data_IF_929292035826
#
_entry.id   IF_929292035826
#
_cell.length_a   1.000
_cell.length_b   1.000
_cell.length_c   1.000
_cell.angle_alpha   90.00
_cell.angle_beta   90.00
_cell.angle_gamma   90.00
#
_symmetry.space_group_name_H-M   'P 1'
#
loop_
_entity.id
_entity.type
_entity.pdbx_description
1 polymer ?
#
# COMPACT_ATOMS: atom_id res chain seq x y z
N UNK A 1 21.73 -34.34 41.63
CA UNK A 1 21.99 -34.05 40.22
C UNK A 1 20.51 -34.51 39.42
N UNK A 2 19.50 -34.85 40.14
CA UNK A 2 18.40 -34.65 39.47
C UNK A 2 18.11 -33.28 38.87
N UNK A 3 17.65 -32.75 40.06
CA UNK A 3 17.51 -30.93 39.68
C UNK A 3 18.02 -30.43 38.53
N UNK A 4 19.26 -30.20 38.23
CA UNK A 4 20.21 -29.92 37.51
C UNK A 4 19.53 -30.02 35.85
N UNK A 5 19.58 -31.67 35.59
CA UNK A 5 18.96 -32.43 34.36
C UNK A 5 17.49 -31.80 34.23
N UNK A 6 16.75 -31.50 35.06
CA UNK A 6 15.28 -31.09 34.62
C UNK A 6 15.45 -29.07 34.35
N UNK A 7 16.12 -28.39 34.73
CA UNK A 7 16.53 -26.73 34.64
C UNK A 7 16.97 -26.98 33.48
N UNK A 8 18.00 -28.03 32.62
CA UNK A 8 17.96 -27.97 31.57
C UNK A 8 17.44 -28.20 30.40
N UNK A 9 17.05 -29.05 30.57
CA UNK A 9 15.16 -29.64 29.80
C UNK A 9 13.81 -28.52 29.49
N UNK A 10 13.95 -27.68 30.41
CA UNK A 10 13.21 -26.55 30.37
C UNK A 10 13.57 -25.07 30.01
N UNK A 11 14.79 -25.17 29.68
CA UNK A 11 15.52 -24.15 28.63
C UNK A 11 15.40 -24.57 27.36
N UNK A 12 15.85 -25.73 27.76
CA UNK A 12 15.58 -26.37 26.13
C UNK A 12 14.37 -26.50 25.38
N UNK A 13 13.12 -26.52 26.10
CA UNK A 13 11.80 -26.70 25.44
C UNK A 13 11.54 -25.00 25.35
N UNK A 14 12.29 -23.78 26.26
CA UNK A 14 12.29 -22.81 26.17
C UNK A 14 12.55 -22.36 24.85
N UNK A 15 13.52 -22.61 24.45
CA UNK A 15 14.41 -22.14 23.46
C UNK A 15 13.69 -22.40 21.92
N UNK A 16 13.33 -23.65 21.93
CA UNK A 16 12.64 -24.53 21.38
C UNK A 16 11.25 -23.87 20.48
N UNK A 17 10.39 -23.29 21.83
CA UNK A 17 9.41 -22.40 21.28
C UNK A 17 9.66 -20.63 21.16
N UNK A 18 10.52 -20.41 21.54
CA UNK A 18 10.84 -19.15 21.11
C UNK A 18 11.08 -18.84 19.70
N UNK A 19 12.28 -20.02 19.36
CA UNK A 19 12.24 -20.56 17.85
C UNK A 19 11.28 -20.90 16.69
N UNK A 20 10.33 -21.49 17.23
CA UNK A 20 9.10 -22.26 16.28
C UNK A 20 8.37 -20.82 16.61
N UNK A 21 8.51 -19.93 17.71
CA UNK A 21 7.42 -18.56 17.68
C UNK A 21 8.34 -17.22 17.25
N UNK A 22 9.53 -17.33 16.69
CA UNK A 22 10.25 -16.47 15.84
C UNK A 22 9.85 -16.80 14.05
N UNK A 23 10.02 -18.60 14.14
CA UNK A 23 9.93 -18.74 12.69
C UNK A 23 8.18 -18.89 11.93
N UNK A 24 7.46 -18.74 12.87
CA UNK A 24 6.04 -18.47 12.55
C UNK A 24 6.03 -17.03 12.78
N UNK A 25 6.47 -16.21 13.30
CA UNK A 25 6.36 -14.92 12.98
C UNK A 25 6.99 -14.24 11.53
N UNK A 26 8.21 -14.69 11.13
CA UNK A 26 8.95 -14.67 10.03
C UNK A 26 8.36 -15.05 8.66
N UNK A 27 7.49 -16.37 9.04
CA UNK A 27 6.61 -17.37 8.00
C UNK A 27 5.06 -15.95 7.97
N UNK A 28 4.12 -15.87 8.95
CA UNK A 28 3.40 -14.45 8.83
C UNK A 28 3.96 -13.19 8.14
N UNK A 29 4.69 -12.84 8.53
CA UNK A 29 5.46 -11.32 8.07
C UNK A 29 6.56 -11.27 6.41
N UNK A 30 6.71 -12.74 6.10
CA UNK A 30 6.78 -13.14 4.85
C UNK A 30 5.61 -13.15 3.64
N UNK A 31 4.71 -14.31 4.29
CA UNK A 31 3.67 -14.32 3.52
C UNK A 31 3.08 -12.74 3.08
N UNK A 32 2.32 -12.05 4.49
CA UNK A 32 2.53 -10.65 4.40
C UNK A 32 3.12 -10.17 3.52
N UNK A 33 4.68 -10.12 2.96
CA UNK A 33 5.27 -9.24 2.47
C UNK A 33 5.06 -9.91 0.84
N UNK A 34 4.89 -11.11 0.89
CA UNK A 34 4.60 -12.01 -0.59
C UNK A 34 3.23 -11.49 -1.04
N UNK A 35 2.53 -11.22 -0.62
CA UNK A 35 1.14 -10.34 -0.66
C UNK A 35 0.84 -9.38 -1.64
N UNK A 36 1.84 -8.79 -1.07
CA UNK A 36 2.11 -6.88 -0.91
C UNK A 36 2.78 -6.96 -2.24
N UNK A 37 3.83 -8.24 -2.40
CA UNK A 37 4.72 -8.01 -3.36
C UNK A 37 3.96 -8.61 -4.91
N UNK A 38 3.00 -8.81 -4.63
CA UNK A 38 2.34 -9.98 -5.95
C UNK A 38 1.10 -8.33 -6.43
N UNK A 39 0.97 -7.75 -5.50
CA UNK A 39 -0.69 -6.34 -5.73
C UNK A 39 0.23 -5.61 -6.39
N UNK A 40 -0.64 -4.48 -7.45
CA UNK A 40 0.08 -3.27 -8.09
C UNK A 40 -0.18 -2.25 -7.48
N UNK A 41 0.63 -1.24 -6.99
CA UNK A 41 0.40 -0.15 -6.54
C UNK A 41 -0.21 0.66 -5.77
N UNK A 42 -1.34 0.79 -7.37
CA UNK A 42 -2.47 0.91 -7.21
C UNK A 42 -3.73 0.59 -6.87
N UNK A 43 -3.73 -0.93 -6.42
CA UNK A 43 -4.80 -1.50 -5.68
C UNK A 43 -4.09 -1.07 -4.31
N UNK A 44 -2.73 -1.48 -3.90
CA UNK A 44 -2.69 -1.35 -2.74
C UNK A 44 -2.51 0.86 -1.92
N UNK A 45 -2.50 1.78 -2.84
CA UNK A 45 -2.61 3.05 -2.62
C UNK A 45 -4.35 2.85 -2.54
N UNK A 46 -5.37 2.36 -3.53
CA UNK A 46 -6.78 2.32 -3.37
C UNK A 46 -7.25 1.48 -2.19
N UNK A 47 -6.71 0.74 -1.80
CA UNK A 47 -7.18 -0.20 -0.72
C UNK A 47 -6.58 0.06 0.65
N UNK A 48 -5.72 0.85 0.79
CA UNK A 48 -5.10 0.88 2.08
C UNK A 48 -5.28 2.65 2.46
N UNK A 49 -5.22 3.24 1.14
CA UNK A 49 -5.21 4.53 1.97
C UNK A 49 -6.60 5.41 1.20
N UNK A 50 -7.25 4.90 0.33
CA UNK A 50 -8.49 5.24 -0.20
C UNK A 50 -8.57 6.25 -0.87
N UNK A 51 -9.09 6.17 -2.42
CA UNK A 51 -9.69 7.22 -3.34
C UNK A 51 -9.78 9.12 -2.72
N UNK A 52 -10.18 8.98 -1.69
CA UNK A 52 -10.56 10.48 -1.19
C UNK A 52 -9.71 10.80 -0.30
N UNK A 53 -8.77 10.64 -0.05
CA UNK A 53 -7.90 10.44 1.04
C UNK A 53 -6.33 11.09 0.01
N UNK A 54 -6.31 10.35 -0.87
CA UNK A 54 -5.50 10.28 -2.39
C UNK A 54 -5.78 11.73 -3.42
N UNK A 55 -7.11 11.53 -4.10
CA UNK A 55 -7.59 12.35 -4.75
C UNK A 55 -7.85 13.74 -4.30
N UNK A 56 -7.26 14.11 -3.12
CA UNK A 56 -7.59 15.08 -2.79
C UNK A 56 -8.20 16.42 -3.44
N UNK A 57 -9.03 17.50 -3.51
CA UNK A 57 -9.77 18.79 -4.19
C UNK A 57 -8.53 19.49 -4.15
N UNK A 58 -7.31 19.38 -3.93
CA UNK A 58 -6.42 20.10 -4.03
C UNK A 58 -5.41 19.17 -5.06
N UNK A 59 -4.95 18.15 -4.70
CA UNK A 59 -4.38 17.25 -5.79
C UNK A 59 -5.11 17.27 -6.99
N UNK A 60 -5.88 17.19 -7.30
CA UNK A 60 -6.77 17.25 -8.15
C UNK A 60 -6.94 18.48 -9.27
N UNK A 61 -6.59 19.13 -8.85
CA UNK A 61 -7.02 20.77 -9.29
C UNK A 61 -5.30 21.05 -9.89
N UNK A 62 -4.60 20.51 -9.41
CA UNK A 62 -3.08 20.93 -9.55
C UNK A 62 -2.46 20.22 -10.25
N UNK A 63 -2.80 18.55 -10.74
CA UNK A 63 -2.48 17.64 -11.27
C UNK A 63 -3.57 17.19 -12.74
N UNK A 64 -4.89 17.67 -12.75
CA UNK A 64 -5.92 17.60 -13.41
C UNK A 64 -6.60 18.88 -14.28
N UNK A 65 -7.36 18.58 -15.01
CA UNK A 65 -7.79 19.37 -15.43
C UNK A 65 -9.44 19.72 -15.03
N UNK A 66 -9.89 19.00 -13.72
CA UNK A 66 -11.01 18.93 -12.99
C UNK A 66 -10.56 19.71 -11.81
N UNK A 67 -12.05 19.92 -11.35
CA UNK A 67 -12.05 21.52 -10.50
C UNK A 67 -12.42 21.11 -8.88
N UNK A 68 -12.80 19.71 -8.89
CA UNK A 68 -12.34 18.93 -7.57
C UNK A 68 -12.25 17.67 -7.85
N UNK A 69 -12.31 16.78 -6.76
CA UNK A 69 -12.41 15.47 -6.64
C UNK A 69 -14.05 15.01 -7.38
N UNK A 70 -15.01 15.16 -7.02
CA UNK A 70 -16.23 14.86 -7.17
C UNK A 70 -16.37 14.86 -8.64
N UNK A 71 -15.84 16.07 -9.17
CA UNK A 71 -15.62 16.14 -10.59
C UNK A 71 -14.91 15.33 -11.31
N UNK A 72 -13.47 14.59 -10.89
CA UNK A 72 -12.92 13.83 -11.49
C UNK A 72 -13.83 12.86 -11.23
N UNK A 73 -13.99 11.98 -9.84
CA UNK A 73 -14.77 10.87 -9.83
C UNK A 73 -16.22 10.63 -10.42
N UNK A 74 -16.56 11.72 -10.78
CA UNK A 74 -18.32 11.71 -11.62
C UNK A 74 -17.51 11.49 -13.65
N UNK A 75 -16.64 12.14 -14.00
CA UNK A 75 -15.81 11.53 -14.94
C UNK A 75 -15.39 10.27 -15.22
N UNK A 76 -14.94 9.42 -14.39
CA UNK A 76 -14.63 8.22 -14.31
C UNK A 76 -15.58 7.42 -14.95
N UNK A 77 -15.27 6.41 -15.91
CA UNK A 77 -16.40 4.98 -15.93
C UNK A 77 -16.95 4.47 -14.86
N UNK A 78 -15.95 4.76 -14.27
CA UNK A 78 -15.58 3.59 -12.76
C UNK A 78 -15.76 4.41 -11.36
N UNK A 79 -16.14 3.39 -10.37
CA UNK A 79 -15.87 4.01 -8.92
C UNK A 79 -14.62 3.40 -8.49
N UNK A 80 -13.79 4.27 -8.25
CA UNK A 80 -12.57 4.44 -7.80
C UNK A 80 -12.14 3.42 -6.06
N UNK A 81 -13.53 3.83 -5.32
CA UNK A 81 -13.94 2.95 -3.99
C UNK A 81 -14.18 1.98 -4.35
N UNK A 82 -14.20 1.12 -4.95
CA UNK A 82 -15.29 -0.36 -5.16
C UNK A 82 -13.94 -0.90 -5.79
N UNK A 83 -13.45 -0.29 -6.34
CA UNK A 83 -12.10 -0.70 -7.15
C UNK A 83 -11.64 -2.06 -6.43
N UNK A 84 -11.24 -3.31 -6.80
CA UNK A 84 -10.46 -3.88 -5.93
C UNK A 84 -9.08 -4.69 -6.73
N UNK A 85 -9.12 -4.59 -8.22
CA UNK A 85 -8.29 -4.69 -9.24
C UNK A 85 -7.74 -4.03 -10.27
N UNK A 86 -7.01 -3.46 -10.21
CA UNK A 86 -6.56 -2.47 -11.44
C UNK A 86 -6.03 -2.97 -12.79
N UNK A 87 -5.99 -5.02 -12.84
CA UNK A 87 -5.63 -4.82 -14.16
C UNK A 87 -6.72 -5.22 -15.06
N UNK A 88 -8.47 -5.29 -14.58
CA UNK A 88 -9.38 -5.32 -15.28
C UNK A 88 -9.66 -4.05 -15.82
N UNK A 89 -9.07 -2.98 -15.52
CA UNK A 89 -9.44 -1.47 -15.83
C UNK A 89 -10.05 -1.19 -17.56
N UNK A 90 -10.98 -0.57 -17.17
CA UNK A 90 -11.62 0.38 -18.67
C UNK A 90 -10.75 0.56 -19.29
N UNK A 91 -10.72 0.69 -20.52
CA UNK A 91 -9.45 1.35 -21.39
C UNK A 91 -9.98 3.23 -21.82
N UNK A 92 -11.05 3.43 -21.18
CA UNK A 92 -11.98 4.59 -21.21
C UNK A 92 -11.41 5.34 -20.20
N UNK A 93 -10.77 4.56 -19.00
CA UNK A 93 -10.08 5.22 -17.63
C UNK A 93 -9.12 5.70 -17.97
N UNK A 94 -8.12 5.35 -18.59
CA UNK A 94 -6.54 5.92 -18.82
C UNK A 94 -6.89 6.78 -20.00
N UNK A 95 -7.84 7.02 -20.89
CA UNK A 95 -8.40 7.60 -21.96
C UNK A 95 -8.92 9.16 -21.78
N UNK A 96 -9.48 8.81 -20.22
CA UNK A 96 -9.80 9.70 -19.24
C UNK A 96 -8.90 10.85 -19.03
N UNK A 97 -7.74 10.13 -18.17
CA UNK A 97 -6.74 10.61 -17.65
C UNK A 97 -5.89 11.54 -18.35
N UNK A 98 -5.45 10.40 -19.62
CA UNK A 98 -4.56 11.05 -20.24
C UNK A 98 -5.05 12.34 -21.23
N UNK A 99 -6.53 12.64 -21.40
CA UNK A 99 -6.97 13.93 -21.94
C UNK A 99 -7.31 15.00 -20.93
N UNK A 100 -7.19 14.76 -19.68
CA UNK A 100 -7.37 15.44 -18.56
C UNK A 100 -6.28 15.61 -17.53
N UNK A 101 -5.40 15.26 -17.85
CA UNK A 101 -3.95 15.66 -17.16
C UNK A 101 -2.71 15.13 -17.92
N UNK A 102 -1.64 15.57 -17.39
CA UNK A 102 0.13 15.14 -18.05
C UNK A 102 -0.13 13.75 -17.98
N UNK A 103 -0.36 12.95 -17.03
CA UNK A 103 -0.60 11.45 -17.37
C UNK A 103 -0.85 10.46 -18.42
N UNK A 104 -0.17 9.80 -18.44
CA UNK A 104 -0.73 8.48 -19.45
C UNK A 104 -1.71 7.75 -18.98
N UNK A 105 -1.48 7.25 -17.86
CA UNK A 105 -2.71 6.36 -17.31
C UNK A 105 -3.21 6.81 -16.25
N UNK A 106 -4.26 6.02 -15.31
CA UNK A 106 -4.92 6.11 -13.76
C UNK A 106 -3.58 5.20 -12.37
N UNK A 107 -2.71 4.75 -13.24
CA UNK A 107 -1.78 3.97 -12.41
C UNK A 107 -0.24 4.86 -12.23
N UNK A 108 -0.32 5.87 -13.28
CA UNK A 108 0.63 6.77 -12.86
C UNK A 108 0.08 8.06 -11.93
N UNK A 109 -1.00 8.25 -12.43
CA UNK A 109 -1.98 9.37 -11.40
C UNK A 109 -1.57 8.91 -9.68
N UNK A 110 -2.25 7.83 -9.94
CA UNK A 110 -2.11 7.25 -8.61
C UNK A 110 -1.20 7.02 -7.70
N UNK A 111 -0.26 6.71 -8.58
CA UNK A 111 1.62 6.50 -8.29
C UNK A 111 1.69 7.87 -7.77
N UNK A 112 1.83 9.36 -8.41
CA UNK A 112 2.01 10.21 -7.99
C UNK A 112 1.34 10.94 -6.84
N UNK A 113 0.10 10.67 -6.60
CA UNK A 113 -0.84 10.94 -5.37
C UNK A 113 -0.53 10.32 -4.15
N UNK A 114 -0.10 8.80 -4.25
CA UNK A 114 0.45 8.16 -3.07
C UNK A 114 2.13 8.76 -3.16
N UNK A 115 2.74 8.99 -4.03
CA UNK A 115 3.74 10.01 -3.42
C UNK A 115 3.96 10.95 -2.80
N UNK A 116 3.00 12.22 -3.25
CA UNK A 116 2.91 13.18 -2.10
C UNK A 116 1.87 12.77 -1.00
N UNK A 117 1.11 11.91 -0.81
CA UNK A 117 0.23 11.64 0.38
C UNK A 117 1.49 11.05 1.56
N UNK A 118 2.39 10.21 0.56
CA UNK A 118 3.76 9.51 1.71
C UNK A 118 4.29 10.48 2.42
N UNK A 119 4.70 11.63 1.34
CA UNK A 119 5.73 12.59 2.01
C UNK A 119 4.97 13.71 3.21
N UNK A 120 3.35 13.91 3.00
CA UNK A 120 2.75 14.57 3.57
C UNK A 120 2.37 13.77 5.03
N UNK A 121 1.99 12.46 5.41
CA UNK A 121 1.78 11.57 6.12
C UNK A 121 3.07 10.63 6.92
N UNK A 122 3.70 10.10 6.18
CA UNK A 122 4.88 9.19 6.34
C UNK A 122 5.82 10.43 7.02
N UNK A 123 6.12 10.49 8.40
CA UNK A 123 7.93 10.91 8.75
C UNK A 123 8.71 9.67 8.41
N UNK A 124 9.01 10.64 6.97
CA UNK A 124 10.41 9.31 6.39
C UNK A 124 11.71 9.46 7.49
N UNK A 125 11.41 10.83 8.55
CA UNK A 125 13.26 10.52 9.32
C UNK A 125 13.09 9.54 10.05
N UNK A 126 11.96 8.85 10.18
CA UNK A 126 12.44 7.29 10.68
C UNK A 126 12.93 6.74 9.78
N UNK A 127 13.13 6.58 8.34
CA UNK A 127 13.48 5.75 7.85
C UNK A 127 15.17 6.73 6.89
N UNK A 128 15.20 7.69 7.64
CA UNK A 128 16.23 7.87 7.35
C UNK A 128 17.85 7.31 8.18
N UNK A 129 18.25 6.39 7.69
CA UNK A 129 19.48 5.36 8.02
C UNK A 129 20.61 6.00 7.64
N UNK A 130 20.68 7.37 8.95
CA UNK A 130 22.25 8.07 9.09
C UNK A 130 23.61 7.10 8.24
N UNK A 131 24.14 6.82 7.50
CA UNK A 131 24.98 6.31 6.10
C UNK A 131 26.03 6.50 7.25
#
# INVERSE_FOLDING_TARGET
>A
MAEMKGMEQLVSDIQDTFAAAAEELEEDERDRLEEWADQDIVDIALNHVGAPVLFTDEFVREQTEFESQLAFENALPVNLDEMTDVDDLPEAVDTTIRTNSDYSSLKELVDAAFEEWVYREVDLSEFDVDS
#
